data_IF_440796183729
#
_entry.id   IF_440796183729
#
_cell.length_a   1.000
_cell.length_b   1.000
_cell.length_c   1.000
_cell.angle_alpha   90.00
_cell.angle_beta   90.00
_cell.angle_gamma   90.00
#
_symmetry.space_group_name_H-M   'P 1'
#
loop_
_entity.id
_entity.type
_entity.pdbx_description
1 polymer ?
#
# COMPACT_ATOMS: atom_id res chain seq x y z
N UNK A 1 7.00 10.74 -7.42
CA UNK A 1 7.52 11.09 -6.11
C UNK A 1 8.01 9.42 -5.88
N UNK A 2 7.79 8.39 -6.28
CA UNK A 2 7.75 6.98 -5.65
C UNK A 2 9.21 6.40 -6.28
N UNK A 3 9.72 7.10 -7.50
CA UNK A 3 11.02 7.10 -8.07
C UNK A 3 12.11 7.98 -7.43
N UNK A 4 11.93 9.33 -7.35
CA UNK A 4 12.69 10.20 -6.29
C UNK A 4 12.62 9.90 -5.04
N UNK A 5 11.82 8.93 -4.49
CA UNK A 5 11.63 8.56 -3.08
C UNK A 5 12.99 7.70 -3.10
N UNK A 6 12.56 6.25 -3.77
CA UNK A 6 13.41 5.20 -4.04
C UNK A 6 14.95 5.19 -4.37
N UNK A 7 15.32 6.66 -5.34
CA UNK A 7 16.73 6.74 -5.50
C UNK A 7 17.72 7.29 -4.33
N UNK A 8 16.56 8.15 -3.17
CA UNK A 8 17.16 9.14 -2.27
C UNK A 8 16.91 8.08 -0.59
N UNK A 9 16.29 6.79 -1.06
CA UNK A 9 16.00 6.32 -0.21
C UNK A 9 17.44 5.32 0.47
N UNK A 10 17.95 5.57 1.70
CA UNK A 10 18.94 4.50 2.48
C UNK A 10 18.20 3.26 2.79
N UNK A 11 18.65 2.81 2.02
CA UNK A 11 18.18 0.90 2.55
C UNK A 11 19.28 0.45 3.26
N UNK A 12 20.56 0.71 3.03
CA UNK A 12 21.95 0.68 4.62
C UNK A 12 21.49 2.00 5.40
N UNK A 13 22.03 1.79 6.21
CA UNK A 13 22.41 2.73 7.74
C UNK A 13 23.19 2.31 8.28
N UNK A 14 24.38 2.80 8.86
CA UNK A 14 24.95 2.74 10.04
C UNK A 14 24.34 3.17 11.11
N UNK A 15 23.95 2.22 12.50
CA UNK A 15 23.81 2.52 13.61
C UNK A 15 24.83 2.94 14.40
N UNK A 16 25.05 3.62 15.62
CA UNK A 16 25.85 3.82 16.53
C UNK A 16 26.39 2.35 17.10
N UNK A 17 27.85 2.24 17.46
CA UNK A 17 28.15 1.37 17.72
C UNK A 17 28.31 1.06 19.19
N UNK A 18 28.09 -0.16 19.97
CA UNK A 18 27.96 -0.64 21.31
C UNK A 18 29.22 -1.24 21.67
N UNK A 19 29.52 -1.58 23.04
CA UNK A 19 30.31 -2.65 23.56
C UNK A 19 29.25 -3.62 24.18
N UNK A 20 29.48 -4.47 23.98
CA UNK A 20 28.43 -6.09 24.38
C UNK A 20 29.39 -7.01 25.10
N UNK A 21 29.27 -7.37 25.79
CA UNK A 21 30.16 -8.65 26.91
C UNK A 21 31.71 -8.08 26.33
N UNK A 22 32.30 -6.56 26.84
CA UNK A 22 33.36 -5.99 26.50
C UNK A 22 34.10 -6.13 25.00
N UNK A 23 33.24 -6.49 24.38
CA UNK A 23 33.40 -6.31 22.80
C UNK A 23 33.01 -4.90 21.80
N UNK A 24 33.72 -4.46 21.24
CA UNK A 24 32.88 -3.51 20.41
C UNK A 24 32.64 -4.03 18.97
N UNK A 25 30.95 -3.69 19.25
CA UNK A 25 30.10 -3.82 17.90
C UNK A 25 29.60 -2.73 16.97
N UNK A 26 29.84 -3.15 15.59
CA UNK A 26 29.11 -2.35 14.76
C UNK A 26 28.25 -2.68 14.00
N UNK A 27 27.14 -1.69 13.93
CA UNK A 27 25.82 -2.34 13.54
C UNK A 27 25.54 -1.78 12.63
N UNK A 28 24.66 -1.68 11.53
CA UNK A 28 24.13 -1.79 10.06
C UNK A 28 23.00 -2.09 10.17
N UNK A 29 22.28 -1.13 10.14
CA UNK A 29 20.67 -1.42 9.48
C UNK A 29 20.30 -1.64 8.34
N UNK A 30 19.97 -2.59 7.87
CA UNK A 30 19.62 -2.76 6.48
C UNK A 30 18.06 -3.29 6.53
N UNK A 31 17.58 -2.70 4.96
CA UNK A 31 16.01 -3.03 4.60
C UNK A 31 16.13 -3.49 3.48
N UNK A 32 15.53 -5.55 3.84
CA UNK A 32 15.63 -5.93 2.62
C UNK A 32 14.06 -6.11 2.22
N UNK A 33 14.31 -7.04 0.95
CA UNK A 33 12.76 -6.64 0.46
C UNK A 33 11.82 -8.29 0.73
N UNK A 34 10.49 -7.85 1.60
CA UNK A 34 10.32 -9.01 2.12
C UNK A 34 9.75 -10.06 1.40
N UNK A 35 9.73 -10.00 0.08
CA UNK A 35 9.41 -10.85 -0.84
C UNK A 35 8.39 -10.90 -1.87
N UNK A 36 7.36 -11.90 -1.61
CA UNK A 36 6.33 -11.44 -3.00
C UNK A 36 4.63 -10.73 -1.89
N UNK A 37 4.55 -9.21 -2.39
CA UNK A 37 3.34 -8.57 -1.70
C UNK A 37 1.81 -9.00 -2.64
N UNK A 38 1.23 -9.83 -2.24
CA UNK A 38 -0.20 -9.41 -2.31
C UNK A 38 -0.73 -7.63 -2.49
N UNK A 39 -1.04 -7.06 -3.24
CA UNK A 39 -1.93 -6.24 -3.15
C UNK A 39 -3.07 -6.31 -3.11
N UNK A 40 -4.00 -5.54 -2.33
CA UNK A 40 -5.49 -5.69 -2.62
C UNK A 40 -6.03 -4.39 -2.29
N UNK A 41 -6.82 -3.49 -3.67
CA UNK A 41 -6.67 -2.02 -3.38
C UNK A 41 -8.59 -2.07 -3.85
N UNK A 42 -8.81 -1.08 -3.34
CA UNK A 42 -10.31 -0.60 -3.36
C UNK A 42 -11.00 0.66 -4.63
N UNK A 43 -12.17 1.06 -4.65
CA UNK A 43 -12.82 1.44 -6.57
C UNK A 43 -12.48 3.20 -6.11
N UNK A 44 -12.20 3.46 -4.91
CA UNK A 44 -12.48 5.17 -4.83
C UNK A 44 -11.69 5.89 -5.10
N UNK A 45 -10.39 5.39 -5.21
CA UNK A 45 -8.98 5.91 -6.21
C UNK A 45 -8.36 4.82 -6.48
N UNK A 46 -9.04 4.67 -7.62
CA UNK A 46 -7.97 3.50 -7.90
C UNK A 46 -6.61 3.14 -8.48
N UNK A 47 -6.25 4.16 -9.60
CA UNK A 47 -5.45 4.68 -9.89
C UNK A 47 -4.12 5.11 -8.81
N UNK A 48 -4.79 6.42 -8.17
CA UNK A 48 -3.30 6.37 -7.01
C UNK A 48 -3.25 5.27 -6.15
N UNK A 49 -3.92 4.30 -5.78
CA UNK A 49 -3.90 3.39 -4.55
C UNK A 49 -3.23 2.26 -5.24
N UNK A 50 -3.14 1.76 -6.69
CA UNK A 50 -2.91 1.04 -7.13
C UNK A 50 -1.14 1.58 -7.00
N UNK A 51 -0.78 2.72 -7.49
CA UNK A 51 0.51 3.04 -7.46
C UNK A 51 1.03 3.42 -5.92
N UNK A 52 0.18 3.66 -4.87
CA UNK A 52 0.72 3.74 -3.86
C UNK A 52 1.13 2.11 -3.12
N UNK A 53 0.72 1.05 -3.50
CA UNK A 53 0.98 0.10 -3.26
C UNK A 53 2.36 -0.71 -4.18
N UNK A 54 2.12 -0.62 -5.71
CA UNK A 54 3.18 -0.81 -6.74
C UNK A 54 4.62 0.17 -6.35
N UNK A 55 4.33 1.24 -5.85
CA UNK A 55 5.48 2.05 -6.18
C UNK A 55 6.58 1.60 -4.59
N UNK A 56 6.06 1.70 -3.62
CA UNK A 56 6.86 1.12 -2.31
C UNK A 56 7.30 -0.02 -2.40
N UNK A 57 6.28 -1.35 -2.88
CA UNK A 57 7.08 -2.56 -3.73
C UNK A 57 7.61 -2.47 -4.36
N UNK A 58 8.27 -1.98 -5.41
CA UNK A 58 9.09 -2.26 -6.39
C UNK A 58 10.57 -1.36 -5.73
N UNK A 59 10.51 -0.17 -5.82
CA UNK A 59 11.14 0.39 -4.67
C UNK A 59 12.09 -0.07 -3.54
N UNK A 60 11.25 -1.31 -2.94
CA UNK A 60 12.09 -1.76 -1.82
C UNK A 60 12.60 -3.62 -2.41
N UNK A 61 12.58 -3.67 -3.75
CA UNK A 61 12.98 -4.70 -4.82
C UNK A 61 12.04 -5.92 -4.42
N UNK A 62 10.42 -5.42 -3.88
CA UNK A 62 9.39 -7.18 -4.08
C UNK A 62 8.93 -7.00 -5.33
N UNK A 63 8.58 -8.65 -5.53
CA UNK A 63 7.67 -8.74 -6.23
C UNK A 63 6.37 -8.34 -5.94
N UNK A 64 5.08 -8.18 -6.95
CA UNK A 64 3.88 -7.97 -6.60
C UNK A 64 2.79 -8.26 -7.20
N UNK A 65 1.82 -9.02 -6.62
CA UNK A 65 -0.05 -9.66 -7.23
C UNK A 65 -1.02 -8.65 -6.80
N UNK A 66 -1.02 -7.72 -7.78
CA UNK A 66 -2.12 -6.87 -7.29
C UNK A 66 -3.90 -6.91 -7.75
N UNK A 67 -4.38 -7.01 -7.06
CA UNK A 67 -5.59 -7.69 -7.03
C UNK A 67 -6.72 -6.37 -6.95
N UNK A 68 -7.14 -5.56 -7.82
CA UNK A 68 -7.88 -3.98 -8.12
C UNK A 68 -9.31 -4.48 -7.83
N UNK A 69 -10.16 -3.35 -7.49
CA UNK A 69 -11.56 -4.01 -7.27
C UNK A 69 -12.31 -4.25 -8.49
N UNK A 70 -13.17 -5.26 -7.97
CA UNK A 70 -14.03 -5.32 -9.65
C UNK A 70 -14.78 -4.41 -10.42
N UNK A 71 -14.71 -2.91 -9.31
CA UNK A 71 -15.37 -2.09 -10.36
C UNK A 71 -14.79 -0.90 -10.93
N UNK A 72 -13.23 -1.25 -10.81
CA UNK A 72 -12.68 -0.30 -11.36
C UNK A 72 -11.22 -1.36 -11.89
N UNK A 73 -11.15 -2.04 -12.50
CA UNK A 73 -10.38 -2.90 -12.75
C UNK A 73 -9.12 -2.49 -14.53
N UNK A 74 -9.90 -1.68 -15.23
CA UNK A 74 -9.06 -0.89 -15.92
C UNK A 74 -8.21 -0.14 -15.70
N UNK A 75 -7.79 0.46 -14.63
CA UNK A 75 -6.89 1.71 -14.30
C UNK A 75 -5.58 0.18 -13.92
N UNK A 76 -6.03 -0.57 -13.20
CA UNK A 76 -4.74 -1.24 -13.17
C UNK A 76 -4.39 -2.20 -14.14
N UNK A 77 -5.03 -2.51 -15.04
CA UNK A 77 -4.81 -3.35 -16.30
C UNK A 77 -3.91 -2.17 -17.46
N UNK A 78 -4.31 -1.01 -17.28
CA UNK A 78 -3.74 -0.38 -17.91
C UNK A 78 -1.90 -0.12 -17.43
N UNK A 79 -2.64 0.23 -16.39
CA UNK A 79 -1.35 -0.16 -15.59
C UNK A 79 0.18 -1.22 -15.64
N UNK A 80 -0.56 -2.46 -15.72
CA UNK A 80 0.27 -3.35 -15.99
C UNK A 80 0.62 -3.76 -17.59
N UNK A 81 0.23 -3.06 -18.28
CA UNK A 81 0.28 -3.13 -19.75
C UNK A 81 1.36 -1.77 -19.94
N UNK A 82 1.42 -0.97 -19.62
CA UNK A 82 2.14 0.01 -19.23
C UNK A 82 3.62 -0.31 -19.03
N UNK A 83 3.52 -0.80 -17.75
CA UNK A 83 4.98 -1.44 -16.96
C UNK A 83 5.43 -2.28 -17.88
N UNK A 84 4.43 -3.53 -18.69
CA UNK A 84 4.77 -4.83 -19.86
C UNK A 84 5.73 -4.09 -20.55
N UNK A 85 5.32 -2.79 -21.14
CA UNK A 85 5.07 -2.24 -22.79
C UNK A 85 6.58 -0.80 -22.72
N UNK A 86 6.42 -0.26 -21.53
CA UNK A 86 7.23 0.86 -21.72
C UNK A 86 8.18 0.93 -20.66
N UNK A 87 8.70 -0.40 -19.64
CA UNK A 87 9.61 -0.19 -18.61
C UNK A 87 10.62 -1.39 -19.02
N UNK A 88 11.75 -1.54 -18.45
CA UNK A 88 12.55 -2.64 -18.28
C UNK A 88 12.35 -3.67 -16.81
N UNK A 89 10.90 -3.41 -16.36
CA UNK A 89 10.63 -4.36 -15.50
C UNK A 89 10.71 -5.38 -15.91
N UNK A 90 11.44 -6.55 -15.50
CA UNK A 90 11.18 -8.06 -16.22
C UNK A 90 9.69 -8.60 -15.74
N UNK A 91 9.35 -9.49 -16.97
CA UNK A 91 7.65 -10.40 -16.52
C UNK A 91 7.78 -10.95 -15.05
N UNK A 92 6.95 -10.87 -14.20
CA UNK A 92 6.75 -11.33 -13.11
C UNK A 92 6.85 -10.72 -12.14
N UNK A 93 7.66 -9.55 -12.46
CA UNK A 93 8.01 -8.84 -10.93
C UNK A 93 6.67 -8.15 -10.52
N UNK A 94 5.70 -7.49 -11.59
CA UNK A 94 4.49 -7.25 -11.63
C UNK A 94 3.26 -8.28 -12.13
N UNK A 95 2.12 -8.41 -11.19
CA UNK A 95 1.54 -9.36 -11.78
C UNK A 95 0.04 -8.53 -11.44
N UNK A 96 -1.28 -8.43 -12.13
CA UNK A 96 -2.54 -7.36 -12.02
C UNK A 96 -3.38 -8.57 -12.76
N UNK A 97 -4.18 -9.12 -11.39
CA UNK A 97 -5.02 -9.83 -11.76
C UNK A 97 -6.65 -9.71 -11.31
N UNK A 98 -7.29 -9.43 -12.46
CA UNK A 98 -8.50 -8.79 -12.24
C UNK A 98 -9.74 -9.79 -12.36
N UNK A 99 -10.31 -9.36 -11.31
CA UNK A 99 -11.79 -10.46 -10.76
C UNK A 99 -12.68 -9.99 -10.53
N UNK A 100 -14.02 -10.20 -10.99
CA UNK A 100 -15.41 -10.36 -10.29
C UNK A 100 -15.41 -10.83 -8.91
N UNK A 101 -14.70 -11.82 -8.63
CA UNK A 101 -15.01 -12.61 -7.25
C UNK A 101 -13.66 -12.18 -6.18
N UNK A 102 -14.73 -11.73 -5.32
CA UNK A 102 -13.95 -11.41 -3.87
C UNK A 102 -13.38 -12.14 -3.32
N UNK A 103 -13.50 -13.81 -3.44
CA UNK A 103 -13.06 -14.77 -2.80
C UNK A 103 -11.06 -14.77 -3.20
N UNK A 104 -10.74 -14.33 -4.18
CA UNK A 104 -9.45 -14.18 -5.14
C UNK A 104 -8.92 -13.55 -3.87
N UNK A 105 -9.62 -12.21 -3.41
CA UNK A 105 -8.50 -11.38 -2.55
C UNK A 105 -8.28 -11.97 -1.07
N UNK A 106 -9.23 -13.43 -0.58
CA UNK A 106 -8.79 -13.78 0.57
C UNK A 106 -7.78 -14.88 0.02
N UNK A 107 -7.84 -15.99 -0.97
CA UNK A 107 -6.87 -16.57 -1.80
C UNK A 107 -5.74 -15.93 -1.26
N UNK A 108 -5.32 -14.89 -2.07
CA UNK A 108 -4.42 -14.27 -2.24
C UNK A 108 -3.82 -13.90 -0.85
N UNK A 109 -4.55 -13.33 -0.17
CA UNK A 109 -4.17 -13.09 1.66
C UNK A 109 -3.95 -14.44 2.46
N UNK A 110 -4.66 -15.67 1.96
CA UNK A 110 -4.38 -16.98 2.46
C UNK A 110 -3.09 -17.64 1.64
N UNK A 111 -2.13 -17.38 0.23
CA UNK A 111 -1.57 -18.23 -0.02
C UNK A 111 -0.11 -17.77 0.78
N UNK A 112 0.56 -19.18 1.01
CA UNK A 112 1.84 -19.56 1.53
C UNK A 112 3.02 -18.81 0.55
N UNK A 113 2.74 -18.43 -0.25
CA UNK A 113 3.95 -18.11 -1.51
C UNK A 113 3.85 -16.45 -1.33
N UNK A 114 3.01 -16.08 -0.55
CA UNK A 114 2.67 -14.84 -0.42
C UNK A 114 3.35 -13.94 1.46
N UNK A 115 4.40 -13.24 1.17
CA UNK A 115 5.21 -12.96 1.91
C UNK A 115 4.79 -11.67 2.92
N UNK A 116 3.82 -10.74 2.46
CA UNK A 116 3.25 -9.88 2.56
C UNK A 116 2.10 -9.77 1.66
N UNK A 117 1.42 -8.61 2.65
CA UNK A 117 -0.18 -8.69 2.50
C UNK A 117 -0.60 -6.69 2.43
N UNK A 118 -0.57 -6.48 1.73
CA UNK A 118 -1.42 -4.64 1.97
C UNK A 118 -2.62 -4.35 1.02
N UNK A 119 -3.77 -4.15 2.30
CA UNK A 119 -5.03 -3.87 1.67
C UNK A 119 -5.72 -2.67 1.95
N UNK A 120 -6.07 -2.33 1.06
CA UNK A 120 -7.33 -0.93 1.52
C UNK A 120 -8.33 -0.84 1.68
N UNK A 121 -9.61 -0.76 2.74
CA UNK A 121 -10.80 -1.22 1.86
C UNK A 121 -11.76 -1.19 3.24
N UNK A 122 -13.17 -1.67 3.22
CA UNK A 122 -13.62 -1.92 4.72
C UNK A 122 -12.73 -2.24 5.98
N UNK A 123 -13.38 -2.05 6.86
CA UNK A 123 -13.06 -2.82 8.10
C UNK A 123 -13.05 -4.08 8.68
N UNK A 124 -14.07 -4.21 7.86
CA UNK A 124 -14.65 -6.04 8.12
C UNK A 124 -13.80 -6.96 7.34
N UNK A 125 -13.64 -6.48 6.01
CA UNK A 125 -12.77 -7.02 5.00
C UNK A 125 -10.98 -6.84 5.24
N UNK A 126 -11.04 -5.95 6.13
CA UNK A 126 -9.18 -5.89 7.07
C UNK A 126 -9.16 -7.28 8.11
N UNK A 127 -10.19 -7.39 9.07
CA UNK A 127 -10.34 -7.96 9.73
C UNK A 127 -10.02 -9.61 9.08
N UNK A 128 -10.81 -10.02 7.97
CA UNK A 128 -10.69 -11.09 7.59
C UNK A 128 -9.28 -11.75 6.70
N UNK A 129 -8.81 -10.32 6.16
CA UNK A 129 -7.66 -10.40 5.61
C UNK A 129 -6.48 -10.65 6.71
N UNK A 130 -6.95 -10.07 7.87
CA UNK A 130 -5.76 -10.69 8.92
C UNK A 130 -5.88 -11.52 9.71
N UNK A 131 -6.73 -12.30 9.34
CA UNK A 131 -7.31 -13.58 10.20
C UNK A 131 -6.77 -14.94 9.15
N UNK A 132 -6.77 -14.53 7.89
CA UNK A 132 -6.15 -15.59 6.58
C UNK A 132 -4.33 -15.59 6.72
N UNK A 133 -4.22 -14.42 6.93
CA UNK A 133 -2.36 -13.56 6.74
C UNK A 133 -2.23 -14.93 7.88
N UNK A 134 -2.92 -14.50 8.79
CA UNK A 134 -2.23 -14.94 10.29
C UNK A 134 -1.64 -16.42 10.48
N UNK A 135 -1.93 -17.07 9.76
CA UNK A 135 -1.95 -18.50 9.38
C UNK A 135 -0.50 -18.93 9.12
N UNK A 136 0.08 -17.66 8.02
CA UNK A 136 1.64 -18.05 7.88
C UNK A 136 2.35 -17.21 8.31
N UNK A 137 1.96 -15.95 9.61
CA UNK A 137 2.56 -15.17 10.00
C UNK A 137 3.43 -13.87 9.30
N UNK A 138 2.07 -14.03 8.24
CA UNK A 138 2.83 -12.84 7.33
C UNK A 138 3.08 -11.35 7.33
N UNK A 139 3.71 -10.58 7.16
CA UNK A 139 3.24 -8.81 7.42
C UNK A 139 1.66 -8.79 6.74
N UNK A 140 1.23 -7.77 7.34
CA UNK A 140 -0.31 -7.38 6.97
C UNK A 140 -0.30 -5.79 6.82
N UNK A 141 -0.30 -5.01 5.96
CA UNK A 141 -0.22 -3.55 6.51
C UNK A 141 -1.83 -3.22 6.18
N UNK A 142 -2.49 -2.72 6.62
CA UNK A 142 -4.17 -2.20 6.58
C UNK A 142 -4.36 -0.71 6.14
N UNK A 143 -4.95 -0.22 5.74
CA UNK A 143 -5.75 0.96 5.56
C UNK A 143 -7.04 1.09 5.42
N UNK A 144 -7.57 0.81 6.71
CA UNK A 144 -9.03 1.12 6.71
C UNK A 144 -10.10 2.32 6.42
N UNK A 145 -11.67 1.94 6.81
CA UNK A 145 -12.18 2.91 6.52
C UNK A 145 -12.36 3.76 8.54
N UNK A 146 -12.44 5.02 8.19
CA UNK A 146 -12.28 5.95 9.25
C UNK A 146 -13.50 7.03 9.37
N UNK A 147 -13.73 7.75 10.25
CA UNK A 147 -14.83 8.75 10.63
C UNK A 147 -13.88 9.89 11.06
N UNK A 148 -12.88 10.34 10.52
CA UNK A 148 -12.04 11.49 10.72
C UNK A 148 -12.69 12.91 10.55
N UNK A 149 -13.28 13.45 11.54
CA UNK A 149 -14.17 15.13 11.69
C UNK A 149 -12.60 15.96 10.99
N UNK A 150 -13.11 16.43 10.00
CA UNK A 150 -13.15 17.87 9.14
C UNK A 150 -13.82 19.02 9.57
N UNK A 151 -13.38 19.97 11.01
CA UNK A 151 -14.34 20.63 11.65
C UNK A 151 -14.07 22.26 11.10
N UNK A 152 -14.93 23.08 10.51
CA UNK A 152 -14.56 24.15 9.81
C UNK A 152 -15.07 25.33 10.40
N UNK A 153 -14.60 26.26 11.47
CA UNK A 153 -15.21 27.32 12.35
C UNK A 153 -15.62 28.10 11.81
N UNK A 154 -16.31 28.84 12.10
CA UNK A 154 -16.77 30.75 11.64
C UNK A 154 -15.70 31.42 11.52
N UNK A 155 -14.66 31.78 11.95
CA UNK A 155 -13.58 32.72 11.63
C UNK A 155 -12.65 32.12 10.60
N UNK A 156 -12.85 30.64 10.08
CA UNK A 156 -12.64 30.18 8.93
C UNK A 156 -11.73 30.89 7.47
N UNK A 157 -10.69 31.04 7.01
CA UNK A 157 -10.49 31.71 5.51
C UNK A 157 -11.57 30.83 4.57
N UNK A 158 -12.37 31.32 3.90
CA UNK A 158 -13.31 30.61 3.03
C UNK A 158 -12.65 30.15 1.63
N UNK A 159 -11.47 31.01 1.33
CA UNK A 159 -10.21 30.63 0.46
C UNK A 159 -9.57 29.30 0.50
N UNK A 160 -9.11 28.88 2.34
CA UNK A 160 -8.32 27.80 2.65
C UNK A 160 -9.57 26.59 2.32
N UNK A 161 -11.11 26.93 2.38
CA UNK A 161 -12.07 25.95 2.22
C UNK A 161 -12.02 24.81 1.38
N UNK A 162 -11.32 25.09 -0.42
CA UNK A 162 -11.81 24.24 -1.45
C UNK A 162 -11.31 23.23 -1.13
N UNK A 163 -9.77 23.01 -0.79
CA UNK A 163 -9.05 22.17 -0.91
C UNK A 163 -9.72 20.64 0.31
N UNK A 164 -10.31 21.40 1.89
CA UNK A 164 -10.04 20.73 2.53
C UNK A 164 -12.09 20.13 2.27
N UNK A 165 -12.81 20.95 1.42
CA UNK A 165 -14.40 19.73 1.40
C UNK A 165 -13.74 18.87 0.48
N UNK A 166 -12.81 18.77 -0.59
CA UNK A 166 -12.74 18.05 -1.93
C UNK A 166 -11.94 16.49 -1.13
N UNK A 167 -11.26 16.89 0.02
CA UNK A 167 -10.72 15.42 0.80
C UNK A 167 -11.89 14.82 1.73
N UNK A 168 -12.96 15.69 1.99
CA UNK A 168 -13.61 15.40 2.72
C UNK A 168 -15.04 14.56 1.53
N UNK A 169 -15.42 14.97 0.46
CA UNK A 169 -16.26 14.71 -0.13
C UNK A 169 -15.85 13.16 -0.77
N UNK A 170 -14.75 12.86 -0.97
CA UNK A 170 -14.05 11.65 -2.57
C UNK A 170 -13.38 10.25 -1.56
N UNK A 171 -12.61 10.74 -0.06
CA UNK A 171 -12.07 9.89 0.61
C UNK A 171 -12.87 9.00 1.64
N UNK A 172 -14.69 9.04 1.45
CA UNK A 172 -15.37 8.69 2.68
C UNK A 172 -15.13 9.20 4.23
N UNK A 173 -14.81 10.02 4.36
CA UNK A 173 -14.37 10.63 5.50
C UNK A 173 -15.08 11.65 5.97
N UNK A 174 -15.91 11.55 7.14
CA UNK A 174 -16.89 12.52 7.63
C UNK A 174 -16.32 13.86 7.53
N UNK A 175 -17.11 14.99 7.09
CA UNK A 175 -17.38 16.09 6.88
C UNK A 175 -18.15 17.01 8.34
N UNK A 176 -17.90 17.46 8.86
CA UNK A 176 -18.75 18.40 10.00
C UNK A 176 -18.38 19.91 9.51
N UNK A 177 -19.39 20.61 9.23
CA UNK A 177 -18.96 22.18 9.19
C UNK A 177 -20.32 23.21 10.34
N UNK A 178 -19.80 23.62 11.16
CA UNK A 178 -20.26 24.23 12.42
C UNK A 178 -19.89 25.40 11.91
#
# INVERSE_FOLDING_TARGET
YWADLAERYAFEAPMSDITFMGQPQRRILRREPVGVVGAITPWNFPLYLNLAKLGPALAAGCTIVLKPAPDTPWSATVVGRLIAEKTEIPAGVVNIVASSDHALGEMLAADPRVDGVTFTGSTATGRRVMEVASRTVKKVFLELGGKSANVILDDADAGAFGAGILTCTHGGQGCAIT
#
